data_IF_896262521786
#
_entry.id   IF_896262521786
#
_cell.length_a   1.000
_cell.length_b   1.000
_cell.length_c   1.000
_cell.angle_alpha   90.00
_cell.angle_beta   90.00
_cell.angle_gamma   90.00
#
_symmetry.space_group_name_H-M   'P 1'
#
loop_
_entity.id
_entity.type
_entity.pdbx_description
1 polymer ?
#
# COMPACT_ATOMS: atom_id res chain seq x y z
N UNK A 1 7.66 -0.68 10.34
CA UNK A 1 7.07 -1.12 7.98
C UNK A 1 7.90 -0.57 7.37
N UNK A 2 7.19 0.80 7.04
CA UNK A 2 7.71 1.95 5.98
C UNK A 2 9.47 2.70 5.89
N UNK A 3 10.23 2.06 6.99
CA UNK A 3 11.51 2.64 7.00
C UNK A 3 12.25 1.76 6.72
N UNK A 4 11.75 -0.20 6.28
CA UNK A 4 12.89 -1.15 6.22
C UNK A 4 12.18 -1.55 4.86
N UNK A 5 12.84 -1.76 3.60
CA UNK A 5 12.70 -2.51 2.38
C UNK A 5 11.76 -3.61 2.25
N UNK A 6 12.76 -4.27 3.02
CA UNK A 6 12.01 -6.34 3.53
C UNK A 6 10.67 -5.95 4.31
N UNK A 7 11.02 -5.33 5.29
CA UNK A 7 9.40 -4.91 5.64
C UNK A 7 8.27 -4.27 4.82
N UNK A 8 8.79 -3.34 4.30
CA UNK A 8 7.90 -3.09 3.52
C UNK A 8 7.48 -3.63 2.26
N UNK A 9 8.01 -4.90 1.18
CA UNK A 9 7.79 -6.08 0.85
C UNK A 9 7.41 -6.93 1.31
N UNK A 10 7.45 -6.92 2.69
CA UNK A 10 6.43 -8.05 3.13
C UNK A 10 5.41 -8.20 3.95
N UNK A 11 4.78 -7.01 4.24
CA UNK A 11 3.59 -6.44 4.36
C UNK A 11 2.73 -5.86 3.15
N UNK A 12 2.98 -5.74 1.84
CA UNK A 12 2.44 -5.53 0.46
C UNK A 12 1.86 -6.65 0.06
N UNK A 13 3.12 -7.64 0.19
CA UNK A 13 2.58 -9.25 -0.36
C UNK A 13 1.55 -9.59 0.49
N UNK A 14 1.82 -9.89 1.38
CA UNK A 14 0.59 -9.89 2.49
C UNK A 14 -0.89 -9.77 2.81
N UNK A 15 -0.62 -8.00 2.39
CA UNK A 15 -1.91 -7.20 2.36
C UNK A 15 -2.62 -7.91 1.06
N UNK A 16 -1.77 -7.79 -0.19
CA UNK A 16 -2.75 -8.37 -1.42
C UNK A 16 -3.00 -10.01 -1.32
N UNK A 17 -2.17 -10.77 -0.41
CA UNK A 17 -2.78 -12.17 -0.49
C UNK A 17 -4.01 -11.94 0.29
N UNK A 18 -3.81 -11.65 1.28
CA UNK A 18 -5.16 -11.22 2.42
C UNK A 18 -6.38 -10.96 1.61
N UNK A 19 -6.18 -9.81 0.79
CA UNK A 19 -7.65 -9.04 -0.12
C UNK A 19 -7.99 -10.07 -1.00
N UNK A 20 -6.78 -10.70 -1.79
CA UNK A 20 -7.97 -11.92 -2.51
C UNK A 20 -8.11 -12.72 -2.12
N UNK A 21 -8.01 -13.24 -1.53
CA UNK A 21 -8.13 -14.34 -0.52
C UNK A 21 -9.31 -14.43 0.03
N UNK A 22 -10.27 -13.14 0.62
CA UNK A 22 -10.87 -12.72 1.00
C UNK A 22 -11.94 -12.09 0.30
N UNK A 23 -11.86 -12.05 -1.00
CA UNK A 23 -12.55 -11.02 -2.52
C UNK A 23 -12.95 -9.86 -2.02
N UNK A 24 -11.64 -8.92 -1.31
CA UNK A 24 -12.41 -7.47 -1.18
C UNK A 24 -11.55 -6.96 -2.64
N UNK A 25 -12.27 -5.96 -2.67
CA UNK A 25 -11.90 -4.93 -4.05
C UNK A 25 -10.90 -3.90 -3.61
N UNK A 26 -10.22 -3.96 -2.68
CA UNK A 26 -9.22 -3.07 -2.49
C UNK A 26 -8.43 -2.96 -1.39
N UNK A 27 -7.40 -1.93 -1.05
CA UNK A 27 -7.14 -2.02 0.29
C UNK A 27 -7.00 -0.33 0.55
N UNK A 28 -7.33 0.06 2.19
CA UNK A 28 -7.13 1.28 2.36
C UNK A 28 -6.18 1.27 3.65
N UNK A 29 -5.55 2.89 3.46
CA UNK A 29 -3.86 2.60 4.31
C UNK A 29 -4.11 4.35 5.49
N UNK A 30 -4.61 3.43 6.31
CA UNK A 30 -4.86 5.05 7.17
C UNK A 30 -3.71 4.80 8.02
N UNK A 31 -2.53 5.40 7.85
CA UNK A 31 -1.43 5.84 8.73
C UNK A 31 -1.81 7.64 9.49
N UNK A 32 -1.98 7.72 10.16
CA UNK A 32 -2.23 9.03 10.60
C UNK A 32 -1.46 9.28 12.04
N UNK A 33 -0.17 10.32 11.85
CA UNK A 33 0.15 10.27 10.59
C UNK A 33 1.36 10.36 10.19
N UNK A 34 1.47 10.25 9.00
CA UNK A 34 3.57 10.76 9.01
C UNK A 34 3.95 11.68 9.16
N UNK A 35 4.86 11.82 10.15
CA UNK A 35 5.01 13.35 11.01
C UNK A 35 6.25 14.17 10.08
N UNK A 36 7.31 13.27 9.99
CA UNK A 36 8.47 14.06 9.62
C UNK A 36 8.94 14.04 8.11
N UNK A 37 9.25 14.56 7.52
CA UNK A 37 10.23 14.67 6.03
C UNK A 37 10.16 13.10 5.75
N UNK A 38 11.16 12.24 6.81
CA UNK A 38 11.64 10.88 6.11
C UNK A 38 10.25 9.77 6.55
N UNK A 39 9.43 9.78 7.38
CA UNK A 39 8.32 9.27 7.33
C UNK A 39 7.27 9.40 6.24
N UNK A 40 7.77 10.69 5.85
CA UNK A 40 6.94 10.51 4.12
C UNK A 40 7.56 10.40 3.40
N UNK A 41 8.66 10.41 3.24
CA UNK A 41 9.48 9.93 2.34
C UNK A 41 9.32 8.10 2.35
N UNK A 42 9.23 7.86 3.58
CA UNK A 42 8.87 6.28 3.52
C UNK A 42 7.58 5.96 3.15
N UNK A 43 7.18 6.84 3.39
CA UNK A 43 5.24 6.48 3.29
C UNK A 43 4.95 6.77 1.56
N UNK A 44 5.62 7.45 0.70
CA UNK A 44 5.73 7.75 -0.46
C UNK A 44 6.48 6.41 -1.30
N UNK A 45 7.57 5.83 -0.71
CA UNK A 45 8.52 5.05 -1.19
C UNK A 45 7.26 3.26 -0.47
N UNK A 46 6.44 3.37 0.76
CA UNK A 46 5.69 2.68 0.23
C UNK A 46 4.45 1.97 -0.83
N UNK A 47 3.87 3.61 -1.02
CA UNK A 47 2.93 3.56 -1.34
C UNK A 47 3.19 3.43 -3.59
N UNK A 48 4.44 3.74 -4.01
CA UNK A 48 4.80 3.65 -5.35
C UNK A 48 5.29 1.96 -5.50
N UNK A 49 5.65 1.38 -3.59
CA UNK A 49 6.13 0.11 -4.22
C UNK A 49 5.06 -1.08 -4.20
N UNK A 50 3.60 -0.61 -3.74
CA UNK A 50 2.88 -1.40 -3.61
C UNK A 50 2.13 -1.23 -4.34
N UNK A 51 1.18 0.26 -5.19
CA UNK A 51 1.01 0.10 -7.12
C UNK A 51 1.42 -1.07 -7.75
N UNK A 52 3.08 -0.75 -7.72
CA UNK A 52 3.81 -1.81 -9.02
C UNK A 52 3.58 -3.00 -8.27
N UNK A 53 3.27 -3.94 -7.57
CA UNK A 53 3.01 -5.29 -6.59
C UNK A 53 1.82 -5.69 -7.01
N UNK A 54 0.58 -4.49 -6.75
CA UNK A 54 -0.77 -4.85 -7.37
C UNK A 54 -1.02 -4.99 -9.08
N UNK A 55 0.01 -3.93 -9.51
CA UNK A 55 0.16 -4.18 -11.49
C UNK A 55 0.49 -5.66 -11.29
N UNK A 56 1.77 -5.81 -10.73
CA UNK A 56 2.93 -6.99 -11.07
C UNK A 56 1.81 -8.56 -10.33
N UNK A 57 0.74 -8.46 -9.50
CA UNK A 57 -0.15 -9.33 -9.28
C UNK A 57 -1.44 -9.84 -10.03
N UNK A 58 -2.09 -8.49 -10.83
CA UNK A 58 -3.27 -8.36 -11.76
C UNK A 58 -2.26 -9.34 -13.04
N UNK A 59 -1.16 -9.14 -13.23
CA UNK A 59 -0.89 -9.62 -14.85
C UNK A 59 -0.19 -11.10 -14.33
N UNK A 60 -0.33 -11.75 -13.23
CA UNK A 60 -0.24 -13.29 -12.73
C UNK A 60 -1.14 -13.55 -12.31
N UNK A 61 -2.48 -13.10 -12.47
CA UNK A 61 -4.20 -13.62 -11.71
C UNK A 61 -5.18 -13.16 -12.92
N UNK A 62 -6.36 -14.00 -13.31
CA UNK A 62 -7.47 -13.67 -13.58
C UNK A 62 -8.34 -12.57 -12.85
N UNK A 63 -7.91 -12.27 -11.32
CA UNK A 63 -8.66 -11.40 -10.35
C UNK A 63 -8.05 -9.79 -10.83
N UNK A 64 -9.54 -9.02 -10.94
CA UNK A 64 -9.53 -7.76 -11.47
C UNK A 64 -8.40 -6.80 -10.16
N UNK A 65 -7.74 -5.92 -10.46
CA UNK A 65 -6.28 -5.22 -9.68
C UNK A 65 -7.21 -4.57 -8.75
N UNK A 66 -6.66 -4.68 -7.42
CA UNK A 66 -7.13 -4.27 -6.28
C UNK A 66 -6.82 -2.42 -6.69
N UNK A 67 -7.71 -1.64 -5.92
CA UNK A 67 -8.37 -0.57 -5.58
C UNK A 67 -6.89 0.04 -4.83
N UNK A 68 -6.04 1.11 -4.73
CA UNK A 68 -5.63 1.46 -3.53
C UNK A 68 -5.96 2.44 -2.97
N UNK A 69 -6.21 2.95 -2.15
CA UNK A 69 -6.94 3.87 -1.27
C UNK A 69 -6.32 4.41 0.08
N UNK A 70 -5.84 5.34 0.49
CA UNK A 70 -5.81 6.41 2.01
C UNK A 70 -6.08 7.52 2.51
N UNK A 71 -6.61 7.07 4.02
CA UNK A 71 -6.73 8.34 4.48
C UNK A 71 -5.89 9.05 4.84
N UNK A 72 -5.91 10.64 4.64
CA UNK A 72 -4.92 11.64 4.80
C UNK A 72 -5.31 12.75 5.49
N UNK A 73 -4.26 13.53 6.29
CA UNK A 73 -4.86 14.34 6.77
C UNK A 73 -5.24 15.54 6.10
N UNK A 74 -6.36 16.18 6.85
CA UNK A 74 -6.81 17.81 5.92
C UNK A 74 -5.66 18.84 6.63
N UNK A 75 -4.81 19.44 5.47
CA UNK A 75 -3.84 20.51 5.92
C UNK A 75 -4.57 21.91 5.21
N UNK A 76 -5.17 22.80 6.25
CA UNK A 76 -5.47 24.17 5.48
C UNK A 76 -4.33 24.91 5.17
N UNK A 77 -2.94 24.83 5.66
CA UNK A 77 -1.92 25.29 5.28
C UNK A 77 -1.33 25.48 4.27
#
# INVERSE_FOLDING_TARGET
>A
MASNPISRKSFIWSSISIAKNYRFDGLDLAWEYPKTEVEMSNFGKLLEEWRSAVGDDNDRTEIPELLLTAAVYYSSD
#
